data_IF_122600270958
#
_entry.id   IF_122600270958
#
_cell.length_a   1.000
_cell.length_b   1.000
_cell.length_c   1.000
_cell.angle_alpha   90.00
_cell.angle_beta   90.00
_cell.angle_gamma   90.00
#
_symmetry.space_group_name_H-M   'P 1'
#
loop_
_entity.id
_entity.type
_entity.pdbx_description
1 polymer ?
#
# COMPACT_ATOMS: atom_id res chain seq x y z
N UNK A 1 27.07 -7.00 1.18
CA UNK A 1 26.52 -8.20 0.76
C UNK A 1 25.20 -7.63 0.17
N UNK A 2 24.92 -8.19 -1.01
CA UNK A 2 24.10 -8.40 -2.09
C UNK A 2 22.64 -8.94 -1.19
N UNK A 3 21.59 -7.76 -1.52
CA UNK A 3 20.80 -7.72 -0.05
C UNK A 3 19.42 -8.32 -1.22
N UNK A 4 19.54 -9.17 -2.12
CA UNK A 4 18.06 -9.81 -3.15
C UNK A 4 18.34 -11.32 -2.79
N UNK A 5 18.70 -12.13 -1.96
CA UNK A 5 18.76 -13.53 -1.36
C UNK A 5 17.18 -13.72 -1.00
N UNK A 6 17.44 -12.95 -0.03
CA UNK A 6 15.84 -13.36 0.73
C UNK A 6 14.95 -13.43 0.15
N UNK A 7 14.41 -12.40 -1.10
CA UNK A 7 13.13 -12.85 -1.76
C UNK A 7 13.04 -13.52 -2.74
N UNK A 8 13.77 -14.27 -3.53
CA UNK A 8 14.11 -15.63 -4.12
C UNK A 8 13.98 -16.98 -3.07
N UNK A 9 14.58 -16.90 -2.05
CA UNK A 9 14.50 -17.46 -0.81
C UNK A 9 13.44 -18.20 -0.32
N UNK A 10 12.48 -16.70 0.09
CA UNK A 10 11.26 -17.03 0.38
C UNK A 10 9.89 -18.06 -0.57
N UNK A 11 10.12 -17.39 -1.79
CA UNK A 11 9.60 -18.51 -2.74
C UNK A 11 9.56 -20.14 -2.80
N UNK A 12 11.11 -20.31 -2.52
CA UNK A 12 11.57 -21.57 -2.60
C UNK A 12 11.55 -22.67 -1.00
N UNK A 13 11.55 -21.62 -0.25
CA UNK A 13 11.26 -22.18 0.95
C UNK A 13 9.99 -22.67 2.05
N UNK A 14 8.69 -21.97 1.26
CA UNK A 14 7.31 -21.86 1.76
C UNK A 14 6.57 -22.29 0.64
N UNK A 15 5.66 -23.88 0.88
CA UNK A 15 5.27 -24.58 -0.39
C UNK A 15 3.58 -23.91 0.00
N UNK A 16 3.10 -23.75 -1.46
CA UNK A 16 1.60 -23.39 -1.44
C UNK A 16 0.95 -23.11 0.17
N UNK A 17 0.87 -24.16 0.17
CA UNK A 17 0.20 -24.74 1.19
C UNK A 17 0.53 -23.19 2.97
N UNK A 18 1.66 -23.10 3.04
CA UNK A 18 2.54 -22.24 3.86
C UNK A 18 1.81 -20.49 4.20
N UNK A 19 1.70 -20.22 2.92
CA UNK A 19 0.74 -18.88 2.25
C UNK A 19 -0.60 -19.05 3.05
N UNK A 20 -1.12 -20.28 3.04
CA UNK A 20 -2.72 -20.21 4.11
C UNK A 20 -2.42 -19.88 5.32
N UNK A 21 -1.23 -19.76 6.04
CA UNK A 21 -1.12 -19.80 7.31
C UNK A 21 -0.44 -18.17 7.44
N UNK A 22 -0.19 -17.16 6.70
CA UNK A 22 -0.36 -16.60 6.66
C UNK A 22 -1.52 -15.42 5.98
N UNK A 23 -2.43 -14.96 6.74
CA UNK A 23 -3.51 -14.66 6.79
C UNK A 23 -3.55 -13.68 5.44
N UNK A 24 -4.09 -14.05 4.06
CA UNK A 24 -4.72 -13.85 3.21
C UNK A 24 -5.26 -12.32 3.65
N UNK A 25 -5.74 -11.81 4.58
CA UNK A 25 -5.54 -9.97 5.33
C UNK A 25 -4.82 -8.97 4.94
N UNK A 26 -3.49 -9.66 5.55
CA UNK A 26 -2.11 -9.34 5.50
C UNK A 26 -1.52 -9.07 4.26
N UNK A 27 -2.03 -10.03 3.34
CA UNK A 27 -1.24 -10.04 1.78
C UNK A 27 -2.33 -8.83 0.82
N UNK A 28 -3.54 -8.45 1.30
CA UNK A 28 -4.40 -7.76 0.77
C UNK A 28 -3.63 -6.06 1.29
N UNK A 29 -2.45 -5.81 1.91
CA UNK A 29 -1.80 -4.92 2.15
C UNK A 29 -0.80 -4.67 1.11
N UNK A 30 -0.27 -5.81 0.54
CA UNK A 30 1.08 -6.32 -0.07
C UNK A 30 0.73 -5.24 -1.13
N UNK A 31 2.33 -4.34 -1.24
CA UNK A 31 2.07 -3.72 -2.57
C UNK A 31 2.24 -4.13 -3.44
N UNK A 32 2.23 -3.14 -4.98
CA UNK A 32 2.26 -4.08 -6.28
C UNK A 32 3.25 -4.98 -6.84
N UNK A 33 4.51 -3.76 -6.45
CA UNK A 33 5.51 -4.91 -6.56
C UNK A 33 6.23 -6.11 -6.34
N UNK A 34 6.02 -6.52 -4.99
CA UNK A 34 5.67 -7.64 -4.32
C UNK A 34 4.87 -8.86 -4.91
N UNK A 35 3.42 -8.21 -5.94
CA UNK A 35 2.98 -9.19 -6.40
C UNK A 35 3.54 -9.44 -7.73
N UNK A 36 4.30 -8.82 -8.24
CA UNK A 36 5.07 -7.87 -10.00
C UNK A 36 6.03 -8.83 -9.39
N UNK A 37 7.46 -8.52 -8.88
CA UNK A 37 8.27 -8.63 -8.83
C UNK A 37 9.20 -9.84 -7.46
N UNK A 38 8.44 -9.93 -6.85
CA UNK A 38 8.57 -10.91 -5.21
C UNK A 38 9.68 -9.98 -4.96
N UNK A 39 9.38 -8.31 -4.39
CA UNK A 39 10.34 -8.04 -3.36
C UNK A 39 10.06 -6.22 -3.52
N UNK A 40 9.85 -6.10 -2.58
CA UNK A 40 9.61 -4.67 -2.30
C UNK A 40 10.87 -3.58 -1.57
N UNK A 41 10.33 -2.40 -1.44
CA UNK A 41 10.97 -1.45 -0.24
C UNK A 41 10.54 -1.14 0.80
N UNK A 42 10.83 -1.72 1.69
CA UNK A 42 10.54 -1.33 3.40
C UNK A 42 9.66 -0.20 3.57
N UNK A 43 10.44 0.77 3.41
CA UNK A 43 9.59 1.89 3.66
C UNK A 43 8.46 2.27 2.54
N UNK A 44 8.42 2.31 1.33
CA UNK A 44 7.54 2.33 0.27
C UNK A 44 6.39 1.41 0.17
N UNK A 45 6.54 0.20 0.53
CA UNK A 45 5.61 -0.54 1.45
C UNK A 45 5.04 -0.27 1.95
N UNK A 46 5.62 0.15 3.30
CA UNK A 46 4.83 1.32 5.14
C UNK A 46 3.72 1.91 4.26
N UNK A 47 4.44 3.00 3.41
CA UNK A 47 3.46 4.12 2.79
C UNK A 47 2.14 3.73 2.12
N UNK A 48 2.68 2.16 1.39
CA UNK A 48 1.16 2.09 0.76
C UNK A 48 0.32 1.38 1.54
N UNK A 49 1.35 0.61 2.36
CA UNK A 49 -0.15 -0.07 3.12
C UNK A 49 -0.82 0.74 4.08
N UNK A 50 -0.26 1.96 4.90
CA UNK A 50 -0.80 3.30 5.33
C UNK A 50 -1.81 3.91 4.35
N UNK A 51 -1.73 4.12 3.08
CA UNK A 51 -2.50 4.38 2.35
C UNK A 51 -3.93 3.54 1.86
N UNK A 52 -4.05 2.33 2.45
CA UNK A 52 -5.07 0.80 2.37
C UNK A 52 -5.45 1.21 3.58
N UNK A 53 -4.81 1.70 5.08
CA UNK A 53 -5.81 1.57 6.22
C UNK A 53 -6.29 2.93 6.56
N UNK A 54 -5.96 4.15 5.53
CA UNK A 54 -6.34 5.45 5.44
C UNK A 54 -7.70 5.37 4.45
N UNK A 55 -7.58 4.79 3.36
CA UNK A 55 -8.78 4.31 2.44
C UNK A 55 -9.81 3.60 3.00
N UNK A 56 -9.34 2.41 3.53
CA UNK A 56 -11.09 2.01 4.69
C UNK A 56 -10.95 2.71 5.77
N UNK A 57 -10.56 3.55 6.72
CA UNK A 57 -10.99 4.36 7.55
C UNK A 57 -11.90 5.35 7.28
N UNK A 58 -11.72 5.93 6.30
CA UNK A 58 -12.60 7.06 5.67
C UNK A 58 -13.74 6.79 4.39
N UNK A 59 -13.74 5.23 3.67
CA UNK A 59 -14.52 5.01 2.99
C UNK A 59 -15.09 3.81 3.50
N UNK A 60 -14.78 2.85 4.89
CA UNK A 60 -15.34 1.78 5.18
C UNK A 60 -15.56 0.57 4.60
N UNK A 61 -13.98 0.49 3.34
CA UNK A 61 -14.02 -0.44 2.40
C UNK A 61 -12.64 -0.50 1.97
N UNK A 62 -12.08 -2.10 1.64
CA UNK A 62 -10.56 -2.09 1.08
C UNK A 62 -10.62 -1.69 -0.24
N UNK A 63 -9.45 -0.89 -0.67
CA UNK A 63 -9.38 0.06 -2.00
C UNK A 63 -9.47 -1.03 -3.01
N UNK A 64 -8.61 -1.75 -3.44
CA UNK A 64 -8.48 -2.95 -3.89
C UNK A 64 -9.33 -4.23 -3.75
N UNK A 65 -10.32 -4.65 -4.24
CA UNK A 65 -11.43 -6.02 -3.73
C UNK A 65 -10.82 -7.09 -3.55
N UNK A 66 -10.73 -7.60 -2.79
CA UNK A 66 -9.74 -9.21 -2.46
C UNK A 66 -9.88 -10.02 -3.82
N UNK A 67 -8.85 -10.19 -4.39
CA UNK A 67 -8.61 -11.23 -5.18
C UNK A 67 -8.64 -10.44 -6.86
N UNK A 68 -8.77 -9.34 -6.91
CA UNK A 68 -7.92 -8.75 -8.21
C UNK A 68 -6.87 -8.40 -7.78
N UNK A 69 -5.58 -8.80 -8.84
CA UNK A 69 -4.39 -8.29 -9.13
C UNK A 69 -4.56 -6.84 -9.56
N UNK A 70 -3.36 -6.10 -8.68
CA UNK A 70 -3.83 -4.50 -8.53
C UNK A 70 -2.46 -4.47 -9.97
N UNK A 71 -3.16 -3.77 -10.66
CA UNK A 71 -2.77 -3.32 -12.26
C UNK A 71 -2.36 -2.15 -12.34
N UNK A 72 -1.04 -1.70 -13.19
CA UNK A 72 -0.53 -0.55 -13.38
C UNK A 72 -1.68 0.61 -13.95
N UNK A 73 -2.63 -0.12 -14.55
CA UNK A 73 -3.93 0.85 -14.91
C UNK A 73 -5.17 0.83 -13.99
N UNK A 74 -4.93 0.36 -12.79
CA UNK A 74 -6.05 0.26 -11.87
C UNK A 74 -6.16 1.87 -11.97
N UNK A 75 -7.48 2.19 -12.22
CA UNK A 75 -7.63 3.79 -11.62
C UNK A 75 -8.32 4.15 -10.17
N UNK A 76 -8.05 4.18 -9.34
CA UNK A 76 -8.25 4.52 -7.65
C UNK A 76 -9.70 5.54 -7.56
N UNK A 77 -10.69 5.15 -7.15
CA UNK A 77 -11.88 5.87 -7.70
C UNK A 77 -12.68 6.30 -6.09
N UNK A 78 -12.61 7.25 -6.06
CA UNK A 78 -12.52 7.93 -4.45
C UNK A 78 -13.81 8.66 -4.20
N UNK A 79 -14.44 8.51 -3.33
CA UNK A 79 -15.84 9.47 -2.89
C UNK A 79 -15.49 10.81 -3.13
N UNK A 80 -16.50 11.62 -3.85
CA UNK A 80 -16.79 13.15 -3.58
C UNK A 80 -16.59 13.26 -2.56
N UNK A 81 -17.58 12.75 -1.77
CA UNK A 81 -17.75 13.47 -0.25
C UNK A 81 -16.54 13.87 0.42
N UNK A 82 -14.89 13.10 0.63
CA UNK A 82 -13.74 13.66 0.87
C UNK A 82 -13.22 14.64 0.14
N UNK A 83 -12.64 15.48 1.27
CA UNK A 83 -11.80 16.67 1.25
C UNK A 83 -10.82 16.59 0.19
N UNK A 84 -10.59 17.26 -1.08
CA UNK A 84 -9.27 17.22 -2.07
C UNK A 84 -7.80 16.45 -1.35
N UNK A 85 -8.02 17.01 -0.35
CA UNK A 85 -6.11 17.15 0.49
C UNK A 85 -6.34 15.25 0.74
N UNK A 86 -7.68 14.93 1.12
CA UNK A 86 -7.75 13.51 1.70
C UNK A 86 -7.50 12.58 0.43
N UNK A 87 -8.24 13.05 -0.49
CA UNK A 87 -7.99 12.08 -1.74
C UNK A 87 -6.98 12.54 -2.91
N UNK A 88 -6.15 13.41 -2.55
CA UNK A 88 -4.51 13.40 -2.74
C UNK A 88 -3.86 12.30 -2.07
N UNK A 89 -3.77 12.94 -1.21
CA UNK A 89 -2.65 12.16 0.11
C UNK A 89 -2.87 10.44 -0.33
N UNK A 90 -4.18 9.73 -0.08
CA UNK A 90 -4.72 8.42 -0.59
C UNK A 90 -4.28 8.63 -1.91
N UNK A 91 -4.55 9.00 -2.66
CA UNK A 91 -3.68 8.84 -4.06
C UNK A 91 -1.77 8.43 -4.50
N UNK A 92 -1.40 9.49 -3.45
CA UNK A 92 0.10 9.90 -3.42
C UNK A 92 0.50 8.51 -2.51
N UNK A 93 0.24 7.94 -1.52
CA UNK A 93 0.08 6.88 -0.74
C UNK A 93 0.10 5.49 -1.47
N UNK A 94 -0.85 5.42 -2.43
CA UNK A 94 -1.24 4.66 -3.40
C UNK A 94 -0.61 4.58 -5.09
N UNK A 95 0.14 5.57 -5.10
CA UNK A 95 1.38 5.31 -6.21
C UNK A 95 1.75 4.15 -6.76
N UNK A 96 1.67 3.66 -7.71
CA UNK A 96 1.67 2.06 -8.39
C UNK A 96 3.11 1.81 -8.44
N UNK A 97 3.77 3.18 -8.88
CA UNK A 97 5.44 2.85 -8.84
C UNK A 97 6.02 3.44 -7.46
N UNK A 98 6.86 2.49 -6.57
CA UNK A 98 7.21 2.68 -5.66
C UNK A 98 8.20 3.72 -5.47
N UNK A 99 8.46 4.96 -5.83
CA UNK A 99 9.51 5.61 -6.13
C UNK A 99 8.71 6.92 -5.85
N UNK A 100 7.36 6.89 -6.35
CA UNK A 100 5.93 8.21 -6.73
C UNK A 100 5.80 8.11 -5.17
N UNK A 101 5.57 7.15 -4.40
CA UNK A 101 4.80 7.28 -2.92
C UNK A 101 5.83 8.61 -1.77
N UNK A 102 5.16 9.22 -0.86
CA UNK A 102 5.98 9.95 -0.24
C UNK A 102 7.16 9.25 0.88
N UNK A 103 7.76 10.41 1.12
CA UNK A 103 8.29 9.55 2.39
C UNK A 103 7.41 9.37 3.74
N UNK A 104 7.77 9.17 5.37
CA UNK A 104 7.20 9.24 6.31
C UNK A 104 7.39 10.92 6.80
N UNK A 105 8.16 11.99 6.17
CA UNK A 105 8.56 13.00 6.13
C UNK A 105 7.49 13.93 5.54
N UNK A 106 7.42 13.59 4.47
CA UNK A 106 6.31 14.42 3.54
C UNK A 106 5.32 13.99 3.94
N UNK A 107 4.66 12.68 4.63
CA UNK A 107 3.71 12.75 5.09
C UNK A 107 2.94 13.54 6.29
N UNK A 108 3.92 13.65 6.90
CA UNK A 108 3.78 14.41 8.10
C UNK A 108 3.71 16.05 7.58
N UNK A 109 4.51 16.13 6.53
CA UNK A 109 4.10 18.14 5.80
C UNK A 109 2.67 18.16 5.08
N UNK A 110 1.74 17.11 5.21
CA UNK A 110 0.35 16.83 4.32
C UNK A 110 -0.37 18.05 5.31
N UNK A 111 -0.98 18.90 4.51
CA UNK A 111 -2.27 19.53 5.11
C UNK A 111 -3.06 19.07 5.96
N UNK A 112 -3.77 17.86 5.10
CA UNK A 112 -5.07 17.05 5.66
C UNK A 112 -4.23 16.37 7.12
N UNK A 113 -2.95 15.98 6.90
CA UNK A 113 -2.28 15.22 8.14
C UNK A 113 -2.28 16.53 9.32
N UNK A 114 -1.71 17.68 9.06
CA UNK A 114 -1.67 18.92 10.01
C UNK A 114 -2.58 19.37 10.39
N UNK A 115 -3.80 19.47 10.01
CA UNK A 115 -5.29 19.40 10.53
C UNK A 115 -5.74 19.07 11.70
N UNK A 116 -5.05 17.72 11.98
CA UNK A 116 -5.63 16.78 12.99
C UNK A 116 -5.11 16.85 14.58
N UNK A 117 -3.84 17.98 14.06
CA UNK A 117 -3.45 18.21 15.34
C UNK A 117 -4.27 19.49 16.36
N UNK A 118 -5.00 20.21 15.78
CA UNK A 118 -5.32 21.36 15.73
C UNK A 118 -6.73 21.27 16.07
N UNK A 119 -7.45 20.38 16.95
CA UNK A 119 -9.16 20.02 17.48
C UNK A 119 -8.94 19.33 18.63
#
# INVERSE_FOLDING_TARGET
MPRDAGARLWKQQHPPDELHLYSTGTLSYSPPEWTHLGWYHGEAATIWSLGILLHQMVCGQHPFRRGRKISWDHQLSLPQRLSPECQELIRWCLSMHFLDRPSLEDLFCEPWIQDIHLS
#
